data_IF_812014343398
#
_entry.id   IF_812014343398
#
_cell.length_a   1.000
_cell.length_b   1.000
_cell.length_c   1.000
_cell.angle_alpha   90.00
_cell.angle_beta   90.00
_cell.angle_gamma   90.00
#
_symmetry.space_group_name_H-M   'P 1'
#
loop_
_entity.id
_entity.type
_entity.pdbx_description
1 polymer ?
#
# COMPACT_ATOMS: atom_id res chain seq x y z
N UNK A 1 -14.85 -15.31 27.44
CA UNK A 1 -14.21 -14.67 26.39
C UNK A 1 -15.28 -13.60 25.28
N UNK A 2 -16.26 -12.83 25.67
CA UNK A 2 -17.00 -12.48 24.56
C UNK A 2 -16.42 -12.21 23.82
N UNK A 3 -16.57 -12.36 22.29
CA UNK A 3 -16.28 -11.87 21.00
C UNK A 3 -17.17 -10.95 20.51
N UNK A 4 -16.53 -9.54 20.93
CA UNK A 4 -17.52 -8.46 19.90
C UNK A 4 -17.33 -8.45 18.88
N UNK A 5 -18.00 -9.29 18.37
CA UNK A 5 -17.91 -8.89 16.74
C UNK A 5 -18.88 -7.57 16.69
N UNK A 6 -18.63 -6.54 15.91
CA UNK A 6 -18.58 -5.37 15.75
C UNK A 6 -19.40 -5.81 14.74
N UNK A 7 -21.22 -5.22 14.18
CA UNK A 7 -22.07 -5.46 13.58
C UNK A 7 -21.39 -4.70 12.22
N UNK A 8 -21.34 -5.50 11.20
CA UNK A 8 -20.45 -5.00 10.20
C UNK A 8 -22.03 -3.80 9.99
N UNK A 9 -21.63 -2.22 9.88
CA UNK A 9 -22.51 -1.46 9.23
C UNK A 9 -22.55 -1.66 7.60
N UNK A 10 -23.81 -2.32 7.21
CA UNK A 10 -24.45 -2.59 6.18
C UNK A 10 -24.02 -0.99 5.35
N UNK A 11 -24.53 -0.39 5.87
CA UNK A 11 -24.58 1.41 5.02
C UNK A 11 -22.82 1.58 4.90
N UNK A 12 -22.06 1.05 5.55
CA UNK A 12 -20.59 0.89 5.51
C UNK A 12 -19.90 0.58 4.12
N UNK A 13 -20.03 -0.74 4.27
CA UNK A 13 -20.48 -2.00 2.87
C UNK A 13 -20.77 -0.99 1.58
N UNK A 14 -21.82 -0.71 1.28
CA UNK A 14 -23.05 0.18 0.49
C UNK A 14 -21.60 1.37 -0.21
N UNK A 15 -21.07 2.20 0.73
CA UNK A 15 -20.34 2.95 0.24
C UNK A 15 -18.89 2.83 0.15
N UNK A 16 -18.28 1.57 0.79
CA UNK A 16 -17.35 0.80 -0.19
C UNK A 16 -17.26 0.46 -1.13
N UNK A 17 -18.67 -0.39 -1.64
CA UNK A 17 -19.13 -0.79 -3.12
C UNK A 17 -18.98 0.08 -4.10
N UNK A 18 -19.75 1.25 -3.78
CA UNK A 18 -19.76 2.44 -4.63
C UNK A 18 -18.20 2.99 -4.94
N UNK A 19 -17.53 3.09 -4.33
CA UNK A 19 -15.96 3.48 -4.20
C UNK A 19 -14.91 2.93 -5.00
N UNK A 20 -15.22 1.61 -4.81
CA UNK A 20 -14.69 0.34 -4.90
C UNK A 20 -15.10 -0.86 -6.10
N UNK A 21 -15.71 -0.34 -6.65
CA UNK A 21 -16.70 -1.02 -7.24
C UNK A 21 -15.68 -3.02 -8.34
N UNK A 22 -14.70 -2.85 -8.41
CA UNK A 22 -13.70 -3.35 -9.43
C UNK A 22 -13.36 -4.22 -8.14
N UNK A 23 -12.61 -3.66 -7.14
CA UNK A 23 -12.14 -4.99 -5.71
C UNK A 23 -13.80 -6.01 -5.69
N UNK A 24 -14.82 -5.53 -5.26
CA UNK A 24 -16.23 -6.21 -5.22
C UNK A 24 -16.60 -7.18 -6.71
N UNK A 25 -16.14 -6.64 -8.12
CA UNK A 25 -15.88 -7.39 -8.85
C UNK A 25 -15.29 -8.49 -8.67
N UNK A 26 -14.01 -8.79 -8.83
CA UNK A 26 -12.80 -9.65 -7.98
C UNK A 26 -13.50 -10.39 -7.00
N UNK A 27 -13.80 -10.09 -6.21
CA UNK A 27 -14.73 -11.18 -4.71
C UNK A 27 -15.54 -11.66 -5.24
N UNK A 28 -16.83 -11.03 -6.27
CA UNK A 28 -17.53 -11.99 -6.62
C UNK A 28 -17.51 -13.08 -7.73
N UNK A 29 -15.87 -12.85 -7.93
CA UNK A 29 -15.50 -13.81 -9.42
C UNK A 29 -15.75 -13.34 -10.69
N UNK A 30 -16.82 -12.02 -11.27
CA UNK A 30 -16.47 -11.92 -12.53
C UNK A 30 -15.52 -11.06 -12.74
N UNK A 31 -14.57 -10.65 -12.07
CA UNK A 31 -13.04 -10.06 -12.76
C UNK A 31 -12.01 -11.09 -11.69
N UNK A 32 -10.87 -10.65 -12.51
CA UNK A 32 -9.48 -11.47 -12.07
C UNK A 32 -8.83 -10.24 -11.58
N UNK A 33 -8.01 -10.16 -10.55
CA UNK A 33 -7.08 -9.19 -9.95
C UNK A 33 -5.93 -9.27 -11.07
N UNK A 34 -5.60 -7.81 -10.60
CA UNK A 34 -4.72 -7.22 -11.76
C UNK A 34 -3.27 -8.06 -11.92
N UNK A 35 -2.46 -8.56 -11.27
CA UNK A 35 -1.38 -9.46 -11.21
C UNK A 35 -1.97 -10.59 -11.97
N UNK A 36 -3.03 -11.28 -12.12
CA UNK A 36 -3.48 -12.37 -12.97
C UNK A 36 -3.53 -11.73 -14.63
N UNK A 37 -4.07 -10.33 -14.79
CA UNK A 37 -4.19 -10.31 -16.01
C UNK A 37 -2.27 -9.85 -16.77
N UNK A 38 -1.44 -9.23 -15.76
CA UNK A 38 -0.23 -9.12 -16.20
C UNK A 38 0.38 -10.50 -16.26
N UNK A 39 0.18 -11.72 -15.65
CA UNK A 39 0.80 -13.08 -16.03
C UNK A 39 0.48 -13.27 -17.25
N UNK A 40 -0.62 -12.83 -18.18
CA UNK A 40 -0.95 -12.99 -19.25
C UNK A 40 -0.83 -12.11 -19.97
N UNK A 41 -0.15 -10.81 -20.26
CA UNK A 41 0.29 -10.31 -21.35
C UNK A 41 1.97 -10.71 -21.37
N UNK A 42 1.84 -11.28 -22.97
CA UNK A 42 2.77 -11.33 -23.69
C UNK A 42 4.16 -10.71 -23.66
N UNK A 43 5.33 -10.68 -23.11
CA UNK A 43 6.15 -9.35 -23.27
C UNK A 43 7.64 -10.48 -23.46
N UNK A 44 8.45 -10.25 -24.23
CA UNK A 44 10.26 -10.74 -24.98
C UNK A 44 11.12 -9.12 -24.73
N UNK A 45 11.67 -10.11 -23.58
CA UNK A 45 13.17 -10.03 -22.91
C UNK A 45 14.13 -11.31 -22.16
N UNK A 46 15.26 -10.59 -22.32
CA UNK A 46 16.25 -11.07 -21.75
C UNK A 46 16.67 -10.71 -20.52
N UNK A 47 17.22 -11.80 -19.26
CA UNK A 47 17.74 -11.62 -18.31
C UNK A 47 18.70 -10.67 -18.44
N UNK A 48 19.67 -11.15 -19.46
CA UNK A 48 21.03 -10.16 -19.70
C UNK A 48 20.88 -8.72 -20.31
N UNK A 49 19.39 -8.41 -20.78
CA UNK A 49 19.33 -7.32 -21.46
C UNK A 49 19.47 -6.07 -20.17
N UNK A 50 19.96 -5.12 -20.98
CA UNK A 50 20.30 -3.88 -20.28
C UNK A 50 18.85 -3.27 -19.54
N UNK A 51 18.99 -2.23 -18.33
CA UNK A 51 17.79 -1.82 -17.83
C UNK A 51 16.94 -0.90 -18.42
N UNK A 52 17.54 -0.30 -19.51
CA UNK A 52 16.77 0.50 -20.46
C UNK A 52 15.79 -0.13 -21.49
N UNK A 53 16.56 -1.33 -22.16
CA UNK A 53 15.95 -2.18 -22.88
C UNK A 53 14.82 -3.15 -22.18
N UNK A 54 14.73 -3.39 -20.81
CA UNK A 54 13.70 -3.91 -19.93
C UNK A 54 12.64 -2.88 -19.71
N UNK A 55 12.88 -1.90 -19.79
CA UNK A 55 11.95 -0.40 -19.60
C UNK A 55 11.18 -0.62 -20.17
N UNK A 56 11.60 -0.10 -22.29
CA UNK A 56 11.10 -0.33 -23.45
C UNK A 56 10.01 -1.61 -23.23
N UNK A 57 10.39 -2.62 -23.08
CA UNK A 57 9.72 -3.94 -23.09
C UNK A 57 8.44 -3.66 -22.11
N UNK A 58 8.62 -3.57 -20.81
CA UNK A 58 7.88 -3.08 -19.95
C UNK A 58 6.29 -2.02 -20.49
N UNK A 59 6.78 -0.94 -21.02
CA UNK A 59 6.07 0.17 -21.58
C UNK A 59 5.23 -0.47 -22.78
N UNK A 60 5.83 -1.34 -23.68
CA UNK A 60 5.10 -2.29 -24.38
C UNK A 60 4.30 -3.15 -23.92
N UNK A 61 4.22 -3.63 -23.04
CA UNK A 61 2.97 -4.74 -22.34
C UNK A 61 2.18 -3.84 -21.61
N UNK A 62 2.81 -3.14 -20.43
CA UNK A 62 1.80 -2.23 -19.92
C UNK A 62 0.67 -1.43 -21.19
N UNK A 63 1.24 -1.41 -22.54
CA UNK A 63 0.23 -1.05 -23.52
C UNK A 63 -0.45 -1.91 -23.85
N UNK A 64 -0.17 -3.20 -24.00
CA UNK A 64 -0.77 -4.25 -24.77
C UNK A 64 -2.03 -4.94 -23.11
N UNK A 65 -1.40 -4.68 -22.19
CA UNK A 65 -2.07 -4.24 -20.62
C UNK A 65 -3.57 -3.81 -20.59
N UNK A 66 -3.10 -2.74 -21.17
CA UNK A 66 -4.56 -1.51 -21.50
C UNK A 66 -5.65 -1.77 -22.60
N UNK A 67 -4.78 -2.49 -23.55
CA UNK A 67 -5.65 -3.05 -24.63
C UNK A 67 -6.03 -4.27 -24.39
N UNK A 68 -6.05 -5.21 -23.55
CA UNK A 68 -6.53 -6.45 -23.09
C UNK A 68 -5.79 -7.57 -24.44
N UNK A 69 -4.69 -7.66 -24.54
CA UNK A 69 -4.25 -8.37 -25.56
C UNK A 69 -3.07 -9.45 -24.41
N UNK A 70 -4.23 -10.35 -24.15
CA UNK A 70 -3.97 -11.57 -23.52
C UNK A 70 -3.56 -13.15 -23.98
N UNK A 71 -3.18 -13.70 -23.56
CA UNK A 71 -2.18 -14.91 -23.87
C UNK A 71 -1.95 -16.01 -22.86
N UNK A 72 -2.53 -17.35 -23.08
CA UNK A 72 -2.59 -18.41 -22.17
C UNK A 72 -1.13 -18.95 -22.19
N UNK A 73 -0.47 -19.61 -21.07
CA UNK A 73 0.60 -20.20 -21.28
C UNK A 73 2.02 -19.68 -21.84
N UNK A 74 2.15 -18.71 -21.39
CA UNK A 74 2.76 -18.01 -21.65
C UNK A 74 4.57 -18.34 -21.07
N UNK A 75 5.19 -18.47 -21.98
CA UNK A 75 7.29 -18.83 -21.23
C UNK A 75 7.44 -17.21 -20.37
N UNK A 76 7.15 -16.15 -20.87
CA UNK A 76 7.63 -14.81 -20.33
C UNK A 76 6.29 -14.42 -20.11
N UNK A 77 6.00 -13.02 -19.13
CA UNK A 77 4.95 -12.46 -18.81
C UNK A 77 5.24 -10.77 -18.37
N UNK A 78 4.30 -9.97 -18.33
CA UNK A 78 4.66 -8.70 -18.08
C UNK A 78 5.14 -8.96 -16.63
N UNK A 79 4.39 -9.56 -15.65
CA UNK A 79 5.04 -9.83 -14.20
C UNK A 79 6.27 -10.32 -13.76
N UNK A 80 6.22 -11.50 -14.87
CA UNK A 80 8.26 -11.64 -14.80
C UNK A 80 9.04 -10.63 -15.23
N UNK A 81 8.74 -9.68 -16.41
CA UNK A 81 9.49 -8.40 -16.27
C UNK A 81 9.53 -7.66 -15.19
N UNK A 82 8.42 -7.24 -14.68
CA UNK A 82 8.26 -6.95 -13.63
C UNK A 82 9.17 -6.81 -12.15
N UNK A 83 8.76 -8.55 -11.93
CA UNK A 83 9.87 -8.70 -10.66
C UNK A 83 11.25 -9.11 -10.86
N UNK A 84 11.66 -9.06 -12.58
CA UNK A 84 13.60 -8.94 -12.99
C UNK A 84 13.76 -7.02 -12.72
N UNK A 85 12.76 -6.39 -13.45
CA UNK A 85 13.29 -5.49 -13.56
C UNK A 85 13.34 -4.68 -11.68
N UNK A 86 12.62 -5.02 -10.72
CA UNK A 86 12.56 -4.70 -9.18
C UNK A 86 13.92 -5.27 -8.56
N UNK A 87 14.38 -6.65 -9.24
CA UNK A 87 15.57 -7.25 -8.66
C UNK A 87 16.72 -6.58 -9.14
N UNK A 88 16.85 -6.12 -10.02
CA UNK A 88 18.06 -5.24 -10.74
C UNK A 88 18.25 -3.97 -10.04
N UNK A 89 16.77 -3.00 -9.97
CA UNK A 89 16.96 -1.70 -8.98
C UNK A 89 17.49 -1.70 -7.60
N UNK A 90 17.50 -2.72 -7.17
CA UNK A 90 18.14 -2.97 -5.65
C UNK A 90 18.98 -3.00 -5.48
N UNK A 91 20.55 -3.33 -6.78
CA UNK A 91 21.84 -3.39 -6.98
C UNK A 91 22.39 -1.65 -7.00
N UNK A 92 21.44 -0.66 -7.12
CA UNK A 92 21.27 0.63 -6.58
C UNK A 92 20.06 1.11 -6.42
N UNK A 93 19.71 0.98 -5.23
CA UNK A 93 18.44 0.71 -4.35
C UNK A 93 17.73 2.12 -4.71
N UNK A 94 16.60 2.57 -5.76
CA UNK A 94 15.77 3.63 -5.43
C UNK A 94 14.31 3.17 -5.62
N UNK A 95 13.91 2.20 -5.10
CA UNK A 95 12.49 1.68 -5.14
C UNK A 95 11.52 3.01 -3.99
N UNK A 96 12.40 3.52 -2.85
CA UNK A 96 11.57 4.69 -2.46
C UNK A 96 12.04 6.22 -2.72
N UNK A 97 11.21 7.37 -2.51
CA UNK A 97 11.96 8.63 -2.24
C UNK A 97 13.20 8.82 -1.76
N UNK A 98 13.74 8.13 -0.63
CA UNK A 98 15.07 8.40 0.14
C UNK A 98 16.30 7.92 -1.06
N UNK A 99 16.02 7.21 -1.95
CA UNK A 99 16.49 6.82 -2.98
C UNK A 99 18.39 6.49 -2.35
N UNK A 100 18.37 5.73 -1.39
CA UNK A 100 19.95 5.87 -0.41
C UNK A 100 20.76 4.85 -1.53
N UNK A 101 20.59 4.71 -2.84
CA UNK A 101 21.17 3.77 -3.88
C UNK A 101 22.21 3.03 -3.13
N UNK A 102 21.99 2.08 -2.08
CA UNK A 102 22.83 1.21 -1.39
C UNK A 102 22.15 -0.07 -2.63
N UNK A 103 23.87 -1.21 -2.78
CA UNK A 103 23.36 -2.13 -3.53
C UNK A 103 22.54 -3.41 -2.20
N UNK A 104 21.18 -3.47 -2.15
CA UNK A 104 20.69 -3.87 -1.46
C UNK A 104 21.11 -5.55 -1.45
N UNK A 105 21.81 -6.15 -2.08
CA UNK A 105 22.23 -7.52 -2.45
C UNK A 105 22.97 -7.79 -1.18
N UNK A 106 24.43 -6.62 -1.56
CA UNK A 106 25.33 -6.39 -0.38
C UNK A 106 24.77 -6.24 0.87
N UNK A 107 24.48 -4.91 1.11
CA UNK A 107 24.38 -4.32 1.99
C UNK A 107 22.52 -3.99 2.59
N UNK A 108 22.35 -3.50 3.82
CA UNK A 108 21.52 -3.05 4.42
C UNK A 108 21.49 -1.64 3.79
N UNK A 109 19.97 -1.45 3.12
CA UNK A 109 19.82 0.03 3.24
C UNK A 109 19.11 0.87 4.43
N UNK A 110 18.76 2.31 3.69
CA UNK A 110 18.01 3.29 4.60
C UNK A 110 16.84 2.37 5.14
N UNK A 111 16.30 1.77 4.58
CA UNK A 111 14.63 1.00 5.27
C UNK A 111 15.13 0.20 5.92
N UNK A 112 16.35 -0.35 6.36
CA UNK A 112 16.95 -1.40 7.13
C UNK A 112 17.03 -2.61 6.37
N UNK A 113 16.19 -2.86 5.25
CA UNK A 113 16.05 -4.28 4.60
C UNK A 113 16.89 -4.77 3.55
N UNK A 114 17.70 -5.47 3.67
CA UNK A 114 18.56 -6.58 2.44
C UNK A 114 17.45 -7.12 2.00
N UNK A 115 17.20 -8.19 2.81
CA UNK A 115 16.33 -9.41 2.33
C UNK A 115 15.13 -9.04 2.90
N UNK A 116 14.07 -9.83 2.52
CA UNK A 116 12.69 -9.68 3.28
C UNK A 116 12.52 -10.45 4.23
N UNK A 117 11.98 -9.77 5.47
CA UNK A 117 11.76 -10.39 7.03
C UNK A 117 10.22 -10.24 6.82
N UNK A 118 9.53 -11.52 6.80
CA UNK A 118 7.84 -11.34 7.49
C UNK A 118 8.11 -12.08 9.31
N UNK A 119 7.45 -10.36 9.54
CA UNK A 119 7.50 -10.32 11.03
C UNK A 119 6.33 -11.01 11.52
N UNK A 120 5.15 -11.17 10.93
CA UNK A 120 4.35 -11.89 11.01
C UNK A 120 2.98 -11.74 9.91
N UNK A 121 2.52 -13.08 9.51
CA UNK A 121 1.24 -13.35 8.95
C UNK A 121 -0.33 -13.95 8.95
N UNK A 122 -0.85 -13.54 9.13
CA UNK A 122 -2.03 -13.94 9.97
C UNK A 122 -3.61 -13.75 9.28
N UNK A 123 -4.59 -14.13 8.93
CA UNK A 123 -6.17 -13.87 8.87
C UNK A 123 -6.36 -12.31 9.91
N UNK A 124 -6.54 -11.16 9.47
CA UNK A 124 -6.42 -9.75 10.17
C UNK A 124 -8.00 -9.60 10.23
N UNK A 125 -8.76 -9.07 11.50
CA UNK A 125 -9.90 -8.48 11.24
C UNK A 125 -9.96 -7.26 11.73
N UNK A 126 -8.81 -6.59 11.71
CA UNK A 126 -9.15 -5.16 12.46
C UNK A 126 -8.98 -4.31 11.49
N UNK A 127 -8.78 -4.38 9.89
CA UNK A 127 -8.88 -3.94 9.16
C UNK A 127 -10.37 -3.56 8.34
N UNK A 128 -10.58 -1.97 7.27
CA UNK A 128 -11.62 -1.90 7.63
C UNK A 128 -13.07 -2.66 7.14
N UNK A 129 -13.76 -2.92 7.07
CA UNK A 129 -15.12 -3.92 6.76
C UNK A 129 -15.23 -4.12 5.48
N UNK A 130 -15.15 -3.68 4.65
CA UNK A 130 -15.00 -4.00 3.08
C UNK A 130 -13.71 -5.45 3.13
N UNK A 131 -12.70 -5.15 3.76
CA UNK A 131 -11.35 -5.63 3.40
C UNK A 131 -11.13 -7.08 4.19
N UNK A 132 -11.51 -7.58 5.53
CA UNK A 132 -11.74 -8.47 6.28
C UNK A 132 -12.70 -9.90 6.00
N UNK A 133 -11.99 -10.72 5.95
CA UNK A 133 -10.74 -11.60 6.55
C UNK A 133 -9.73 -10.88 5.68
N UNK A 134 -8.83 -10.53 5.95
CA UNK A 134 -7.39 -10.01 5.25
C UNK A 134 -6.56 -10.84 5.69
N UNK A 135 -5.80 -11.53 4.77
CA UNK A 135 -4.82 -12.25 4.77
C UNK A 135 -3.26 -10.81 4.92
N UNK A 136 -2.77 -10.68 6.25
CA UNK A 136 -1.91 -9.78 6.44
C UNK A 136 -0.86 -10.22 6.40
N UNK A 137 0.29 -9.80 5.40
CA UNK A 137 2.20 -10.25 5.97
C UNK A 137 2.55 -8.88 6.52
N UNK A 138 3.07 -8.97 7.43
CA UNK A 138 3.66 -8.09 8.10
C UNK A 138 5.60 -7.62 7.74
N UNK A 139 5.65 -7.22 6.68
CA UNK A 139 6.68 -7.05 6.39
C UNK A 139 8.13 -6.18 7.38
N UNK A 140 9.62 -6.44 8.00
CA UNK A 140 10.29 -5.63 8.61
C UNK A 140 10.79 -4.61 8.16
N UNK A 141 11.07 -3.69 8.74
CA UNK A 141 11.74 -2.25 7.77
C UNK A 141 11.11 -1.74 7.78
N UNK A 142 11.36 -0.24 7.54
CA UNK A 142 10.31 0.93 6.96
C UNK A 142 11.14 1.94 6.24
N UNK A 143 10.79 2.73 5.41
CA UNK A 143 11.02 4.07 4.68
C UNK A 143 11.73 5.17 5.38
N UNK A 144 10.18 5.20 6.41
CA UNK A 144 10.00 6.55 7.11
C UNK A 144 10.66 6.22 8.87
N UNK A 145 10.77 6.97 9.62
CA UNK A 145 10.98 7.20 11.20
C UNK A 145 10.03 7.84 12.07
N UNK A 146 8.93 7.46 12.09
CA UNK A 146 7.79 7.82 12.48
C UNK A 146 7.92 7.75 13.96
N UNK A 147 7.57 8.93 15.25
CA UNK A 147 8.30 9.13 16.01
C UNK A 147 6.80 8.40 16.90
N UNK A 148 5.94 8.69 16.46
CA UNK A 148 4.25 7.82 16.95
C UNK A 148 4.25 6.27 16.49
N UNK A 149 5.29 5.38 15.37
CA UNK A 149 4.73 4.55 14.61
C UNK A 149 4.63 3.98 15.91
N UNK A 150 2.95 2.84 15.92
CA UNK A 150 2.43 2.09 16.00
C UNK A 150 2.78 0.41 16.27
N UNK A 151 3.81 0.26 15.15
CA UNK A 151 4.73 -1.00 14.26
C UNK A 151 5.85 -0.45 14.82
N UNK A 152 6.39 0.02 15.79
CA UNK A 152 7.68 0.46 15.66
C UNK A 152 9.02 -0.46 15.52
N UNK A 153 8.14 -2.01 16.69
CA UNK A 153 9.01 -2.78 16.73
C UNK A 153 9.69 -3.80 15.61
N UNK A 154 8.82 -3.64 14.37
CA UNK A 154 8.79 -4.24 13.23
C UNK A 154 9.29 -2.90 12.22
N UNK A 155 8.84 -1.97 12.06
CA UNK A 155 9.23 -1.12 11.49
C UNK A 155 11.06 -0.38 11.76
N UNK A 156 11.10 -0.18 12.71
CA UNK A 156 12.66 0.15 12.99
C UNK A 156 13.45 -1.13 13.64
N UNK A 157 13.24 -2.05 13.86
CA UNK A 157 14.32 -3.40 13.54
C UNK A 157 14.19 -4.13 12.52
N UNK A 158 15.20 -4.84 12.68
CA UNK A 158 14.84 -6.13 11.41
C UNK A 158 15.10 -7.38 12.51
N UNK A 159 13.61 -7.98 12.18
CA UNK A 159 12.81 -8.92 13.14
C UNK A 159 11.98 -9.63 12.12
N UNK A 160 11.54 -11.36 12.43
CA UNK A 160 11.04 -12.08 11.58
C UNK A 160 11.42 -13.19 10.49
N UNK A 161 10.69 -13.62 9.87
CA UNK A 161 11.41 -15.27 9.21
C UNK A 161 11.42 -14.68 7.84
N UNK A 162 12.55 -15.60 7.34
CA UNK A 162 12.23 -15.50 5.84
C UNK A 162 11.99 -16.55 5.36
N UNK A 163 11.03 -17.03 4.21
CA UNK A 163 10.45 -17.17 3.10
C UNK A 163 10.73 -17.22 1.80
N UNK A 164 10.90 -18.92 1.05
CA UNK A 164 10.70 -18.08 -0.37
C UNK A 164 9.42 -17.61 -0.64
N UNK A 165 9.24 -17.11 -2.20
CA UNK A 165 8.30 -16.78 -2.68
C UNK A 165 7.76 -17.42 -3.21
N UNK A 166 7.72 -19.01 -3.14
CA UNK A 166 7.00 -20.12 -3.59
C UNK A 166 6.06 -20.49 -2.22
N UNK A 167 6.97 -20.39 -1.13
CA UNK A 167 6.28 -21.00 0.62
C UNK A 167 5.21 -19.60 0.79
N UNK A 168 5.93 -18.40 0.10
CA UNK A 168 4.75 -17.12 0.89
C UNK A 168 3.67 -17.16 -0.58
N UNK A 169 3.58 -18.43 -1.34
CA UNK A 169 2.50 -18.22 -2.38
C UNK A 169 1.88 -19.49 -2.14
N UNK A 170 2.46 -19.91 -1.31
CA UNK A 170 1.62 -21.38 -0.50
C UNK A 170 1.01 -20.74 0.76
N UNK A 171 1.17 -20.20 1.88
CA UNK A 171 0.44 -19.66 2.48
C UNK A 171 -0.62 -18.60 2.27
N UNK A 172 -0.41 -17.72 0.70
CA UNK A 172 -1.18 -16.46 0.61
C UNK A 172 -2.42 -17.94 0.14
N UNK A 173 -2.25 -19.42 -0.73
CA UNK A 173 -2.82 -20.20 -1.17
C UNK A 173 -3.69 -20.15 0.02
N UNK A 174 -3.41 -20.63 1.11
CA UNK A 174 -3.69 -21.46 1.83
C UNK A 174 -5.11 -20.68 2.56
N UNK A 175 -4.43 -19.50 2.79
CA UNK A 175 -5.21 -18.71 3.41
C UNK A 175 -6.42 -18.11 2.61
N UNK A 176 -6.30 -17.62 1.05
CA UNK A 176 -7.33 -17.91 0.42
C UNK A 176 -8.93 -18.94 0.56
N UNK A 177 -8.12 -20.16 0.66
CA UNK A 177 -8.76 -21.16 0.80
C UNK A 177 -9.50 -21.20 2.45
N UNK A 178 -9.22 -20.23 3.53
CA UNK A 178 -9.51 -20.32 4.81
C UNK A 178 -10.34 -19.30 4.45
N UNK A 179 -10.39 -18.09 3.74
CA UNK A 179 -11.66 -17.54 3.32
C UNK A 179 -10.97 -15.80 3.34
N UNK A 180 -9.92 -15.51 2.97
CA UNK A 180 -9.43 -14.50 2.88
C UNK A 180 -9.84 -13.64 1.63
N UNK A 181 -10.45 -12.92 2.00
CA UNK A 181 -10.64 -11.59 1.02
C UNK A 181 -9.73 -10.88 -0.21
N UNK A 182 -8.62 -11.04 0.56
CA UNK A 182 -7.36 -10.12 -0.20
C UNK A 182 -6.24 -10.51 0.39
N UNK A 183 -5.07 -10.46 -0.47
CA UNK A 183 -3.56 -10.42 0.19
C UNK A 183 -3.29 -9.07 0.83
N UNK A 184 -3.10 -8.61 2.05
CA UNK A 184 -2.42 -7.66 2.25
C UNK A 184 -1.43 -7.28 2.70
N UNK A 185 -0.57 -6.37 1.39
CA UNK A 185 1.38 -6.19 1.87
C UNK A 185 1.21 -4.93 2.62
N UNK A 186 1.61 -5.45 3.90
CA UNK A 186 1.99 -4.01 4.98
C UNK A 186 3.14 -3.97 5.90
N UNK A 187 3.35 -4.05 6.92
CA UNK A 187 4.23 -3.88 7.79
C UNK A 187 4.49 -3.24 8.15
N UNK A 188 6.32 -2.79 8.58
CA UNK A 188 6.81 -1.62 8.60
C UNK A 188 6.56 -0.48 7.32
N UNK A 189 6.90 -1.38 5.82
CA UNK A 189 6.34 -0.65 4.87
C UNK A 189 6.49 -1.71 3.69
N UNK A 190 5.65 -1.81 2.44
CA UNK A 190 5.72 -3.08 2.14
C UNK A 190 7.07 -2.75 0.53
N UNK A 191 6.92 -1.26 0.28
CA UNK A 191 7.91 -0.46 -0.59
C UNK A 191 9.22 -1.41 -0.69
N UNK A 192 10.05 -1.69 0.54
CA UNK A 192 11.32 -2.18 0.48
C UNK A 192 11.35 -3.75 -0.27
N UNK A 193 10.53 -4.30 0.39
CA UNK A 193 10.34 -6.03 -0.27
C UNK A 193 9.20 -5.94 -1.57
N UNK A 194 9.80 -4.84 -2.89
CA UNK A 194 8.54 -5.05 -3.89
C UNK A 194 8.98 -6.54 -4.19
N UNK A 195 10.67 -6.51 -4.68
CA UNK A 195 11.12 -7.79 -5.49
C UNK A 195 10.66 -9.08 -4.89
N UNK A 196 10.47 -9.21 -4.07
CA UNK A 196 10.27 -10.46 -3.19
C UNK A 196 8.73 -10.94 -3.27
N UNK A 197 7.72 -9.46 -3.18
CA UNK A 197 6.56 -9.96 -3.38
C UNK A 197 6.42 -9.96 -5.35
N UNK A 198 6.76 -8.96 -5.87
CA UNK A 198 6.55 -9.65 -7.43
C UNK A 198 6.76 -10.99 -7.55
N UNK A 199 8.01 -11.29 -6.99
CA UNK A 199 8.36 -13.03 -7.48
C UNK A 199 7.26 -13.65 -6.83
N UNK A 200 7.08 -13.08 -5.79
CA UNK A 200 5.87 -14.72 -4.83
C UNK A 200 4.55 -14.52 -5.89
N UNK A 201 3.88 -13.41 -6.20
CA UNK A 201 3.28 -12.76 -7.61
C UNK A 201 3.21 -13.96 -8.18
N UNK A 202 4.05 -14.05 -8.88
CA UNK A 202 4.70 -14.79 -10.06
C UNK A 202 4.08 -16.73 -9.68
N UNK A 203 4.45 -17.45 -8.17
CA UNK A 203 3.64 -18.36 -7.99
C UNK A 203 2.61 -18.72 -7.11
N UNK A 204 1.97 -17.13 -7.10
CA UNK A 204 0.33 -17.37 -6.53
C UNK A 204 -0.64 -17.72 -7.64
N UNK A 205 -1.20 -19.02 -7.81
CA UNK A 205 -2.41 -19.28 -8.37
C UNK A 205 -3.59 -19.00 -8.60
N UNK A 206 -4.11 -18.60 -6.85
CA UNK A 206 -5.55 -18.16 -6.61
C UNK A 206 -5.83 -16.57 -6.93
N UNK A 207 -7.70 -16.56 -7.51
CA UNK A 207 -7.80 -15.28 -7.92
C UNK A 207 -7.74 -13.92 -6.30
N UNK A 208 -6.87 -13.85 -5.65
CA UNK A 208 -6.70 -13.17 -4.80
C UNK A 208 -6.43 -11.29 -4.58
N UNK A 209 -7.44 -10.81 -4.18
CA UNK A 209 -7.41 -9.42 -4.42
C UNK A 209 -5.91 -8.91 -3.81
N UNK A 210 -4.73 -8.16 -4.77
CA UNK A 210 -3.88 -7.28 -4.02
C UNK A 210 -3.92 -6.21 -3.54
N UNK A 211 -3.65 -6.03 -2.03
CA UNK A 211 -4.32 -4.77 -1.13
C UNK A 211 -2.63 -4.06 -0.98
N UNK A 212 -1.93 -2.94 -1.31
CA UNK A 212 -0.94 -2.20 -1.22
C UNK A 212 -1.22 -0.96 -0.03
N UNK A 213 -0.70 -1.73 0.84
CA UNK A 213 -1.28 -1.10 2.44
C UNK A 213 0.05 -0.05 2.61
N UNK A 214 0.66 0.60 2.21
CA UNK A 214 1.02 1.77 2.34
C UNK A 214 1.51 3.09 2.78
N UNK A 215 3.06 3.83 3.12
CA UNK A 215 3.09 4.95 3.69
C UNK A 215 2.97 6.07 2.24
N UNK A 216 3.03 5.54 1.05
CA UNK A 216 2.93 6.12 -0.38
C UNK A 216 4.25 6.87 -1.14
N UNK A 217 5.24 6.62 -0.10
CA UNK A 217 6.73 7.35 -0.31
C UNK A 217 7.08 6.63 -1.00
N UNK A 218 7.01 6.32 -2.07
CA UNK A 218 7.58 5.43 -3.04
C UNK A 218 7.93 6.28 -4.14
N UNK A 219 8.59 5.78 -5.11
CA UNK A 219 9.57 6.44 -6.20
C UNK A 219 8.88 6.27 -7.50
N UNK A 220 8.94 7.11 -8.29
CA UNK A 220 8.05 7.00 -9.63
C UNK A 220 8.08 5.82 -10.38
N UNK A 221 9.65 4.94 -10.19
CA UNK A 221 10.07 3.51 -10.26
C UNK A 221 9.07 2.51 -9.81
N UNK A 222 8.98 2.53 -8.82
CA UNK A 222 8.23 1.91 -7.81
C UNK A 222 6.41 1.58 -8.57
N UNK A 223 6.44 3.12 -8.59
CA UNK A 223 4.83 3.19 -9.10
C UNK A 223 4.69 2.65 -10.20
N UNK A 224 5.30 3.12 -11.50
CA UNK A 224 5.17 1.95 -13.05
C UNK A 224 5.32 0.58 -12.42
N UNK A 225 6.05 0.26 -11.15
CA UNK A 225 6.21 -1.43 -11.25
C UNK A 225 4.95 -2.18 -10.34
N UNK A 226 4.24 -1.37 -9.99
CA UNK A 226 2.75 -1.69 -9.06
C UNK A 226 1.47 -1.79 -9.92
N UNK A 227 1.63 -0.86 -11.33
CA UNK A 227 0.63 -0.75 -12.38
C UNK A 227 0.13 -1.59 -12.74
N UNK A 228 -0.88 -2.29 -12.76
CA UNK A 228 -1.25 -3.49 -13.12
C UNK A 228 -0.97 -4.89 -12.47
N UNK A 229 -0.33 -4.30 -11.01
CA UNK A 229 -0.49 -5.51 -10.13
C UNK A 229 -1.34 -5.13 -8.61
N UNK A 230 -1.53 -4.22 -8.68
CA UNK A 230 -2.39 -3.44 -7.29
C UNK A 230 -3.66 -3.80 -7.49
N UNK A 231 -4.96 -3.90 -6.49
CA UNK A 231 -6.36 -3.96 -6.63
C UNK A 231 -6.72 -2.73 -6.11
N UNK A 232 -6.12 -2.86 -4.71
CA UNK A 232 -6.25 -1.26 -3.78
C UNK A 232 -5.41 -0.81 -3.12
N UNK A 233 -5.23 0.00 -3.31
CA UNK A 233 -4.28 1.24 -2.77
C UNK A 233 -4.97 1.15 -1.28
N UNK A 234 -4.48 0.94 -0.13
CA UNK A 234 -4.52 1.05 1.16
C UNK A 234 -3.60 2.01 1.39
N UNK A 235 -4.16 3.77 1.30
CA UNK A 235 -2.87 4.27 1.00
C UNK A 235 -3.13 5.79 2.46
N UNK A 236 -2.19 5.49 2.91
CA UNK A 236 -1.71 6.19 3.92
C UNK A 236 -1.55 7.91 3.55
N UNK A 237 -2.18 9.11 4.10
CA UNK A 237 -1.97 10.26 3.70
C UNK A 237 -1.78 11.15 5.35
N UNK A 238 -0.79 10.86 5.34
CA UNK A 238 -0.40 11.34 7.02
C UNK A 238 -0.04 12.56 6.77
N UNK A 239 0.75 13.51 6.34
CA UNK A 239 0.99 14.78 6.59
C UNK A 239 0.17 15.89 5.88
N UNK A 240 0.24 16.82 5.95
CA UNK A 240 -0.52 17.95 5.28
C UNK A 240 0.36 18.88 4.79
N UNK A 241 1.91 18.92 5.30
CA UNK A 241 3.04 19.56 4.80
C UNK A 241 4.00 19.25 5.48
N UNK A 242 5.64 19.68 4.55
CA UNK A 242 6.71 18.93 4.57
C UNK A 242 7.39 19.28 5.89
N UNK A 243 6.82 20.09 6.66
CA UNK A 243 7.62 20.10 8.24
C UNK A 243 7.22 19.20 9.01
N UNK A 244 5.90 19.10 9.08
CA UNK A 244 5.52 18.08 10.45
C UNK A 244 5.75 16.53 9.82
N UNK A 245 6.16 16.52 8.37
CA UNK A 245 6.36 15.06 7.80
C UNK A 245 7.93 14.93 8.24
N UNK A 246 9.06 15.92 8.04
CA UNK A 246 10.24 15.59 8.21
C UNK A 246 10.38 15.66 9.80
N UNK A 247 9.71 16.34 10.45
CA UNK A 247 9.63 16.59 11.81
C UNK A 247 9.77 15.21 12.71
N UNK A 248 8.15 14.19 12.40
CA UNK A 248 7.93 13.51 12.92
C UNK A 248 8.26 12.12 11.77
N UNK A 249 8.65 12.24 10.68
CA UNK A 249 8.57 10.64 9.93
C UNK A 249 9.88 10.84 9.56
N UNK A 250 10.26 11.62 9.24
CA UNK A 250 11.97 11.82 8.49
C UNK A 250 11.69 11.74 7.07
N UNK A 251 10.35 12.34 6.82
CA UNK A 251 10.25 12.23 4.96
C UNK A 251 10.29 13.73 4.69
N UNK A 252 11.36 13.52 3.81
CA UNK A 252 11.63 15.53 3.58
C UNK A 252 10.97 15.37 1.78
N UNK A 253 10.66 16.18 1.44
CA UNK A 253 9.59 16.98 0.39
C UNK A 253 8.21 15.50 0.51
N UNK A 254 7.44 15.46 1.64
CA UNK A 254 6.67 14.28 1.92
C UNK A 254 5.40 14.93 0.85
N UNK A 255 4.94 15.75 0.73
CA UNK A 255 3.75 16.71 0.30
C UNK A 255 3.78 16.09 -1.19
N UNK A 256 4.85 16.62 -1.51
CA UNK A 256 4.82 16.83 -3.71
C UNK A 256 5.30 15.03 -3.63
N UNK A 257 6.15 13.91 -2.91
CA UNK A 257 6.08 13.07 -3.46
C UNK A 257 4.76 12.33 -2.75
N UNK A 258 4.07 12.29 -2.01
CA UNK A 258 2.97 11.82 -1.83
C UNK A 258 1.85 11.84 -2.52
N UNK A 259 1.20 13.12 -2.74
CA UNK A 259 0.12 13.91 -3.86
C UNK A 259 0.80 13.35 -5.33
N UNK A 260 1.99 13.54 -5.93
CA UNK A 260 2.62 12.98 -6.97
C UNK A 260 2.10 11.35 -7.04
N UNK A 261 2.34 10.59 -6.31
CA UNK A 261 1.67 9.22 -6.22
C UNK A 261 0.35 8.90 -6.10
N UNK A 262 -0.21 9.83 -5.29
CA UNK A 262 -1.73 9.56 -5.47
C UNK A 262 -2.26 9.72 -6.90
N UNK A 263 -1.66 10.82 -7.59
CA UNK A 263 -1.92 11.27 -9.03
C UNK A 263 -1.43 9.93 -10.18
N UNK A 264 -0.51 9.07 -9.64
CA UNK A 264 -0.12 8.38 -10.52
C UNK A 264 -0.99 7.00 -10.16
N UNK A 265 -1.30 6.40 -9.01
CA UNK A 265 -2.05 5.32 -8.88
C UNK A 265 -3.40 6.05 -9.32
N UNK A 266 -3.97 7.07 -9.07
CA UNK A 266 -5.25 7.32 -9.95
C UNK A 266 -5.37 6.85 -11.55
N UNK A 267 -4.74 6.60 -12.11
CA UNK A 267 -3.86 5.94 -13.61
C UNK A 267 -3.67 4.52 -14.10
N UNK A 268 -3.28 4.23 -12.54
CA UNK A 268 -3.16 3.07 -13.02
C UNK A 268 -4.24 1.72 -13.00
N UNK A 269 -3.90 0.91 -13.86
CA UNK A 269 -4.97 -0.10 -14.47
C UNK A 269 -5.73 -0.69 -13.59
N UNK A 270 -6.94 -0.69 -13.33
CA UNK A 270 -8.31 -0.84 -12.58
C UNK A 270 -7.99 -0.72 -11.04
N UNK A 271 -6.83 -0.24 -10.86
CA UNK A 271 -6.17 0.11 -9.73
C UNK A 271 -7.49 1.25 -8.87
N UNK A 272 -7.89 0.64 -7.04
CA UNK A 272 -8.64 1.59 -6.44
C UNK A 272 -7.78 2.29 -5.19
N UNK A 273 -8.70 2.94 -4.54
CA UNK A 273 -8.45 3.90 -3.54
C UNK A 273 -9.47 2.90 -2.42
N UNK A 274 -8.81 2.59 -0.85
CA UNK A 274 -8.99 3.20 0.15
C UNK A 274 -8.16 4.04 1.08
N UNK A 275 -8.48 5.40 0.91
CA UNK A 275 -7.32 6.23 1.72
C UNK A 275 -7.50 6.62 3.19
N UNK A 276 -6.54 6.17 3.39
CA UNK A 276 -6.61 6.33 5.65
C UNK A 276 -5.51 7.88 5.77
N UNK A 277 -6.48 8.53 6.74
CA UNK A 277 -5.55 9.47 7.41
C UNK A 277 -5.94 9.47 8.56
N UNK A 278 -5.11 9.07 9.49
CA UNK A 278 -4.76 9.21 11.17
C UNK A 278 -4.76 10.55 11.67
N UNK A 279 -5.93 10.77 11.85
CA UNK A 279 -6.31 12.68 12.88
C UNK A 279 -5.24 12.17 14.06
N UNK A 280 -4.24 13.65 14.21
CA UNK A 280 -2.83 13.44 15.08
C UNK A 280 -3.59 15.01 15.55
N UNK A 281 -3.48 14.94 16.97
CA UNK A 281 -3.77 16.26 18.28
C UNK A 281 -3.12 17.63 17.78
N UNK A 282 -3.19 19.02 17.90
CA UNK A 282 -2.68 19.92 17.26
C UNK A 282 -2.67 20.10 15.86
N UNK A 283 -2.91 18.98 14.63
CA UNK A 283 -2.30 19.09 13.85
C UNK A 283 -3.37 18.97 12.68
N UNK A 284 -5.00 19.15 12.74
CA UNK A 284 -5.99 19.29 12.06
C UNK A 284 -5.68 20.25 11.05
N UNK A 285 -5.88 21.80 11.46
CA UNK A 285 -6.04 22.50 10.68
C UNK A 285 -4.67 22.87 9.63
N UNK A 286 -2.96 22.04 10.12
CA UNK A 286 -2.26 22.11 9.00
C UNK A 286 -2.13 20.57 8.66
N UNK A 287 -2.69 20.10 8.79
CA UNK A 287 -2.74 18.50 8.47
C UNK A 287 -3.54 18.31 7.42
N UNK A 288 -4.97 17.20 9.00
CA UNK A 288 -6.45 16.89 8.26
C UNK A 288 -6.87 17.71 7.42
N UNK A 289 -6.97 19.20 7.59
CA UNK A 289 -7.80 20.40 6.59
C UNK A 289 -7.19 20.24 5.21
N UNK A 290 -6.26 20.03 5.01
CA UNK A 290 -5.37 20.35 3.60
C UNK A 290 -5.43 18.83 2.69
N UNK A 291 -5.43 17.80 3.74
CA UNK A 291 -5.40 16.54 3.16
C UNK A 291 -6.71 15.92 3.05
N UNK A 292 -7.64 16.09 3.42
CA UNK A 292 -9.26 16.03 2.91
C UNK A 292 -9.40 16.68 1.92
N UNK A 293 -8.92 18.42 1.92
CA UNK A 293 -9.17 19.40 0.81
C UNK A 293 -8.72 18.57 -0.43
N UNK A 294 -7.17 18.53 -0.17
CA UNK A 294 -6.91 18.02 -1.96
C UNK A 294 -7.38 16.51 -2.30
N UNK A 295 -7.64 15.19 -1.40
CA UNK A 295 -7.97 14.28 -1.53
C UNK A 295 -9.49 14.72 -2.66
N UNK A 296 -11.03 15.62 -1.77
CA UNK A 296 -11.50 15.85 -2.63
C UNK A 296 -11.76 16.86 -4.14
N UNK A 297 -10.50 17.36 -4.03
CA UNK A 297 -10.30 17.98 -5.41
C UNK A 297 -9.59 17.26 -6.21
N UNK A 298 -8.73 16.39 -5.98
CA UNK A 298 -7.48 15.71 -6.84
C UNK A 298 -8.08 14.33 -6.93
N UNK A 299 -8.27 13.78 -5.91
CA UNK A 299 -8.81 11.79 -6.40
C UNK A 299 -10.70 11.74 -6.46
N UNK A 300 -10.93 12.88 -6.02
CA UNK A 300 -12.50 13.11 -6.02
C UNK A 300 -13.26 13.02 -4.83
N UNK A 301 -14.78 13.51 -4.80
CA UNK A 301 -15.39 13.37 -3.27
C UNK A 301 -15.95 11.44 -3.35
N UNK A 302 -16.25 11.08 -4.25
CA UNK A 302 -16.66 9.57 -4.67
C UNK A 302 -15.89 8.31 -3.73
N UNK A 303 -14.70 9.23 -3.38
CA UNK A 303 -13.25 8.02 -3.18
C UNK A 303 -13.80 7.29 -2.07
N UNK A 304 -13.26 6.51 -1.30
CA UNK A 304 -12.94 5.63 -0.15
C UNK A 304 -11.90 6.60 0.68
N UNK A 305 -12.74 6.71 1.80
CA UNK A 305 -11.65 7.41 3.17
C UNK A 305 -12.00 7.29 4.61
N UNK A 306 -11.06 6.57 5.02
CA UNK A 306 -11.08 6.71 6.58
C UNK A 306 -10.13 7.10 7.31
N UNK A 307 -10.69 8.26 7.89
CA UNK A 307 -10.33 9.58 8.98
C UNK A 307 -10.36 8.45 10.47
N UNK A 308 -9.09 8.56 10.56
CA UNK A 308 -9.02 7.56 11.88
C UNK A 308 -8.90 8.59 13.19
N UNK A 309 -9.66 8.18 14.44
CA UNK A 309 -9.47 8.82 15.42
C UNK A 309 -8.21 8.40 16.63
N UNK A 310 -7.96 6.51 16.25
CA UNK A 310 -7.05 6.12 16.92
C UNK A 310 -5.86 6.23 17.04
N UNK A 311 -5.53 7.24 17.02
CA UNK A 311 -4.18 8.08 17.25
C UNK A 311 -4.13 7.91 18.63
N UNK A 312 -2.47 7.02 19.45
CA UNK A 312 -2.27 6.97 20.48
C UNK A 312 -0.62 7.36 20.85
N UNK A 313 -0.18 8.39 21.83
CA UNK A 313 1.19 8.21 21.54
C UNK A 313 2.06 7.01 22.06
N UNK A 314 2.59 6.50 21.05
CA UNK A 314 3.62 5.32 20.91
C UNK A 314 5.05 5.49 20.53
N UNK A 315 6.08 4.72 20.93
CA UNK A 315 7.26 4.76 20.56
C UNK A 315 8.05 6.18 20.97
N UNK A 316 8.14 6.56 20.28
CA UNK A 316 8.70 8.00 20.92
C UNK A 316 7.99 9.34 20.85
N UNK A 317 6.72 9.27 20.87
CA UNK A 317 5.90 10.35 20.80
C UNK A 317 6.34 11.07 21.84
N UNK A 318 5.93 10.76 23.10
CA UNK A 318 5.82 11.52 24.39
C UNK A 318 7.00 12.58 24.26
N UNK A 319 8.14 12.81 23.55
CA UNK A 319 9.26 13.70 23.23
C UNK A 319 9.12 14.45 22.29
N UNK A 320 7.56 14.71 22.23
CA UNK A 320 6.99 15.77 21.85
C UNK A 320 6.10 16.44 22.26
N UNK A 321 5.87 17.14 22.69
CA UNK A 321 4.43 17.58 23.83
C UNK A 321 3.07 18.00 23.18
N UNK A 322 3.37 18.32 21.87
CA UNK A 322 2.11 18.68 21.13
C UNK A 322 1.33 17.46 20.48
N UNK A 323 1.75 16.20 20.34
CA UNK A 323 0.99 15.03 20.03
C UNK A 323 1.56 13.88 21.25
N UNK A 324 1.87 14.32 22.38
CA UNK A 324 1.82 13.35 23.06
C UNK A 324 1.02 13.08 24.15
N UNK A 325 -0.11 13.06 23.47
CA UNK A 325 -1.70 12.55 24.07
C UNK A 325 -2.78 11.97 23.20
N UNK A 326 -3.57 11.70 23.13
CA UNK A 326 -4.41 11.40 22.25
C UNK A 326 -5.50 12.30 21.94
N UNK A 327 -6.11 12.07 20.46
CA UNK A 327 -7.51 13.30 20.74
C UNK A 327 -8.47 13.42 22.02
N UNK A 328 -8.63 15.11 22.02
CA UNK A 328 -9.98 15.07 22.76
C UNK A 328 -11.01 15.58 22.03
N UNK A 329 -12.12 15.83 22.41
CA UNK A 329 -13.44 15.97 22.00
C UNK A 329 -13.52 16.70 20.60
N UNK A 330 -12.89 18.00 20.77
CA UNK A 330 -13.31 18.97 20.00
C UNK A 330 -12.75 18.74 18.74
N UNK A 331 -11.45 17.81 18.75
CA UNK A 331 -10.37 18.08 17.66
C UNK A 331 -11.10 16.39 16.79
N UNK A 332 -11.76 15.70 17.32
CA UNK A 332 -12.66 15.27 17.15
C UNK A 332 -14.17 15.23 16.14
N UNK A 333 -14.74 16.10 16.73
CA UNK A 333 -15.62 16.91 16.32
C UNK A 333 -15.04 17.65 15.12
N UNK A 334 -14.23 18.40 15.52
CA UNK A 334 -13.40 19.70 14.27
C UNK A 334 -13.24 18.36 12.96
N UNK A 335 -12.52 17.48 13.27
CA UNK A 335 -12.08 16.36 12.09
C UNK A 335 -13.75 15.81 10.87
N UNK A 336 -14.56 15.78 11.98
CA UNK A 336 -15.30 14.78 11.44
C UNK A 336 -16.74 16.45 10.43
N UNK A 337 -16.62 17.74 11.56
CA UNK A 337 -16.81 18.99 10.07
C UNK A 337 -16.31 19.17 8.97
N UNK A 338 -14.89 18.82 9.27
CA UNK A 338 -13.99 19.00 8.04
C UNK A 338 -14.26 18.09 6.54
N UNK A 339 -14.88 17.01 6.97
CA UNK A 339 -15.25 15.95 6.05
C UNK A 339 -16.63 16.44 5.70
N UNK A 340 -17.15 16.86 6.35
CA UNK A 340 -18.37 17.54 5.71
C UNK A 340 -18.47 19.21 4.74
N UNK A 341 -17.46 19.55 5.63
CA UNK A 341 -16.88 20.89 4.49
C UNK A 341 -16.71 20.53 3.16
N UNK A 342 -15.76 19.33 3.27
CA UNK A 342 -15.22 18.92 1.59
C UNK A 342 -16.04 18.13 1.13
N UNK A 343 -17.13 18.05 1.29
CA UNK A 343 -18.27 16.91 0.73
C UNK A 343 -17.75 15.42 0.80
N UNK A 344 -17.00 14.74 1.35
CA UNK A 344 -16.55 13.23 0.94
C UNK A 344 -17.47 12.55 1.30
N UNK A 345 -18.46 11.35 0.02
CA UNK A 345 -19.66 10.68 0.10
C UNK A 345 -19.07 9.81 0.67
N UNK A 346 -18.43 9.24 0.59
CA UNK A 346 -17.70 7.52 1.06
C UNK A 346 -17.03 7.33 2.29
N UNK A 347 -16.87 8.92 2.77
CA UNK A 347 -15.62 8.66 4.05
C UNK A 347 -16.40 7.87 5.35
N UNK A 348 -15.46 7.21 5.93
CA UNK A 348 -15.98 6.35 7.09
C UNK A 348 -15.11 7.51 8.07
N UNK A 349 -15.22 7.71 9.59
CA UNK A 349 -14.87 8.88 10.82
C UNK A 349 -14.59 7.98 11.74
N UNK A 350 -13.84 7.63 12.49
CA UNK A 350 -13.59 7.00 13.85
C UNK A 350 -12.67 6.40 14.26
#
# INVERSE_FOLDING_TARGET
MVMWFRRVDIREIEKAKRAMPHYFEILSGREKPNFFYAKQVKVNFSKDDPLEELWKAHEEGMEKLKENDLSKNLEKSLLDLKALIADRIIEKCELCEIKCRVNRKESIGYCRVKDSLIASDFLHIGEEPELVPSYTIFFSGCNFRCVFCQNWDISQYRVGLRYSPEEMATKIAVAYAEGAKNVNFVGGEPTPNLPFILETLRYVKVPIPVVWNSNMYMSEITMKLLDGIVDVYLADFKWGNNEDALKYSKAPSYWEVVTRNFLLAKGHYKAEFLIRHLVMPNHLECCTKPILKWIAENIGKEVRVNVMFQYRPEYKAEKYSEIARSLNYDEMKRAVELVAEVGLKNAMVG
#
